data_IF_663443339691
#
_entry.id   IF_663443339691
#
_cell.length_a   1.000
_cell.length_b   1.000
_cell.length_c   1.000
_cell.angle_alpha   90.00
_cell.angle_beta   90.00
_cell.angle_gamma   90.00
#
_symmetry.space_group_name_H-M   'P 1'
#
loop_
_entity.id
_entity.type
_entity.pdbx_description
1 polymer ?
#
# COMPACT_ATOMS: atom_id res chain seq x y z
N UNK A 1 4.87 -41.48 -27.17
CA UNK A 1 4.20 -42.62 -26.41
C UNK A 1 4.83 -41.75 -24.70
N UNK A 2 5.57 -41.55 -24.57
CA UNK A 2 5.93 -41.11 -22.96
C UNK A 2 6.03 -39.24 -23.03
N UNK A 3 6.30 -38.74 -24.24
CA UNK A 3 5.90 -37.42 -24.68
C UNK A 3 4.54 -37.07 -24.58
N UNK A 4 3.48 -37.98 -25.05
CA UNK A 4 2.28 -37.73 -25.45
C UNK A 4 1.62 -37.96 -23.99
N UNK A 5 2.12 -39.10 -23.10
CA UNK A 5 1.50 -39.57 -21.99
C UNK A 5 1.81 -37.83 -20.58
N UNK A 6 3.29 -37.09 -21.06
CA UNK A 6 3.69 -35.83 -20.23
C UNK A 6 2.39 -34.47 -20.49
N UNK A 7 2.23 -34.68 -22.14
CA UNK A 7 1.11 -33.64 -22.33
C UNK A 7 -0.04 -33.65 -22.03
N UNK A 8 -0.52 -35.03 -21.79
CA UNK A 8 -1.79 -34.85 -21.57
C UNK A 8 -2.06 -34.83 -19.89
N UNK A 9 -0.88 -35.11 -19.23
CA UNK A 9 -1.04 -34.67 -17.76
C UNK A 9 -0.70 -33.37 -17.82
N UNK A 10 0.08 -33.35 -18.37
CA UNK A 10 0.25 -31.35 -18.18
C UNK A 10 -0.46 -30.31 -18.23
N UNK A 11 -1.59 -30.69 -18.85
CA UNK A 11 -3.07 -29.60 -18.71
C UNK A 11 -3.99 -29.97 -17.44
N UNK A 12 -3.62 -30.67 -17.14
CA UNK A 12 -4.54 -31.41 -15.75
C UNK A 12 -3.60 -30.99 -14.62
N UNK A 13 -2.46 -30.62 -14.32
CA UNK A 13 -1.60 -30.30 -13.55
C UNK A 13 -1.86 -28.46 -13.61
N UNK A 14 -1.67 -28.11 -14.79
CA UNK A 14 -1.41 -26.99 -14.93
C UNK A 14 -3.38 -26.19 -14.89
N UNK A 15 -4.25 -26.83 -14.75
CA UNK A 15 -5.92 -26.56 -14.53
C UNK A 15 -5.62 -26.56 -12.77
N UNK A 16 -4.98 -27.22 -12.07
CA UNK A 16 -4.59 -27.13 -10.34
C UNK A 16 -3.96 -26.08 -10.04
N UNK A 17 -3.20 -26.17 -10.34
CA UNK A 17 -1.51 -25.21 -9.86
C UNK A 17 -1.57 -24.42 -10.83
N UNK A 18 -2.66 -23.18 -11.97
CA UNK A 18 -2.56 -22.31 -12.45
C UNK A 18 -3.70 -21.22 -12.02
N UNK A 19 -4.53 -21.93 -11.63
CA UNK A 19 -5.51 -21.40 -10.61
C UNK A 19 -4.87 -20.81 -8.97
N UNK A 20 -4.68 -21.99 -8.42
CA UNK A 20 -3.61 -21.53 -7.47
C UNK A 20 -2.49 -20.68 -7.40
N UNK A 21 -1.54 -20.52 -8.45
CA UNK A 21 -0.60 -19.61 -8.56
C UNK A 21 -1.34 -18.13 -8.79
N UNK A 22 -2.07 -18.13 -9.91
CA UNK A 22 -3.25 -17.23 -9.95
C UNK A 22 -3.88 -16.19 -8.42
N UNK A 23 -4.27 -17.38 -7.85
CA UNK A 23 -4.82 -16.90 -6.38
C UNK A 23 -3.33 -15.99 -5.50
N UNK A 24 -2.35 -17.04 -5.50
CA UNK A 24 -1.03 -16.38 -4.60
C UNK A 24 -0.35 -15.02 -5.24
N UNK A 25 -0.19 -15.32 -6.55
CA UNK A 25 -0.14 -13.90 -7.20
C UNK A 25 -1.00 -12.24 -6.66
N UNK A 26 -2.32 -12.94 -6.92
CA UNK A 26 -3.49 -11.80 -6.47
C UNK A 26 -3.30 -11.40 -5.14
N UNK A 27 -3.22 -12.43 -4.32
CA UNK A 27 -2.72 -12.17 -2.75
C UNK A 27 -1.44 -11.70 -2.34
N UNK A 28 -0.84 -11.49 -3.04
CA UNK A 28 0.71 -10.82 -3.39
C UNK A 28 0.39 -9.21 -3.90
N UNK A 29 -0.28 -9.31 -4.68
CA UNK A 29 -0.48 -7.99 -5.42
C UNK A 29 -1.04 -7.31 -4.65
N UNK A 30 -2.26 -7.87 -3.74
CA UNK A 30 -3.11 -7.00 -2.57
C UNK A 30 -2.03 -6.58 -1.49
N UNK A 31 -1.55 -7.46 -1.09
CA UNK A 31 -0.27 -6.84 0.14
C UNK A 31 0.14 -6.17 -0.44
N UNK A 32 0.95 -5.96 -1.26
CA UNK A 32 1.97 -5.10 -1.96
C UNK A 32 1.14 -3.76 -2.21
N UNK A 33 -0.12 -3.52 -2.73
CA UNK A 33 -1.17 -2.67 -2.73
C UNK A 33 -1.31 -1.68 -1.30
N UNK A 34 -1.59 -2.62 -0.11
CA UNK A 34 -1.69 -1.80 0.99
C UNK A 34 -0.72 -1.60 1.77
N UNK A 35 0.86 -2.00 1.41
CA UNK A 35 2.10 -1.56 1.75
C UNK A 35 2.14 0.06 1.25
N UNK A 36 1.91 0.10 -0.16
CA UNK A 36 1.63 1.46 -0.71
C UNK A 36 1.11 2.16 -0.21
N UNK A 37 -0.22 2.78 -0.32
CA UNK A 37 -1.32 2.73 0.77
C UNK A 37 -0.63 3.25 2.19
N UNK A 38 -0.18 2.49 3.11
CA UNK A 38 0.43 3.16 4.42
C UNK A 38 1.06 3.88 4.32
N UNK A 39 2.43 3.46 3.49
CA UNK A 39 3.48 4.32 2.83
C UNK A 39 2.89 5.84 2.56
N UNK A 40 2.22 5.90 1.59
CA UNK A 40 1.51 6.93 0.68
C UNK A 40 1.28 7.82 2.55
N UNK A 41 0.36 7.15 3.21
CA UNK A 41 -0.29 7.70 4.33
C UNK A 41 0.72 8.31 5.33
N UNK A 42 2.04 7.45 5.33
CA UNK A 42 2.84 8.31 6.65
C UNK A 42 3.65 9.08 6.07
N UNK A 43 3.81 9.51 4.55
CA UNK A 43 4.91 10.24 3.83
C UNK A 43 3.83 11.06 3.97
N UNK A 44 2.44 11.19 3.68
CA UNK A 44 1.45 12.73 3.62
C UNK A 44 1.52 13.22 5.33
N UNK A 45 1.06 12.51 5.73
CA UNK A 45 0.91 12.71 7.66
C UNK A 45 2.53 13.03 7.81
N UNK A 46 3.99 12.75 7.53
CA UNK A 46 5.07 13.92 7.77
C UNK A 46 5.21 14.83 7.38
N UNK A 47 4.66 14.89 5.69
CA UNK A 47 4.70 16.34 5.18
C UNK A 47 3.76 17.31 5.79
N UNK A 48 3.02 16.94 6.38
CA UNK A 48 1.94 17.71 7.09
C UNK A 48 2.50 18.33 8.46
N UNK A 49 3.22 17.28 9.10
CA UNK A 49 4.22 17.50 10.25
C UNK A 49 5.33 18.58 10.02
N UNK A 50 5.47 18.11 8.93
CA UNK A 50 6.88 19.29 8.65
C UNK A 50 6.68 21.02 8.29
N UNK A 51 5.03 20.92 8.14
CA UNK A 51 4.63 22.90 7.81
C UNK A 51 4.12 23.18 8.54
N UNK A 52 4.06 24.76 8.51
CA UNK A 52 3.52 25.66 9.17
C UNK A 52 2.27 26.06 8.84
N UNK A 53 2.41 25.47 7.10
CA UNK A 53 0.34 25.72 7.07
C UNK A 53 -0.50 24.69 7.27
N UNK A 54 -1.42 25.25 7.24
CA UNK A 54 -2.44 24.46 7.37
C UNK A 54 -3.02 24.20 6.11
N UNK A 55 -2.66 21.99 6.57
CA UNK A 55 -3.14 21.80 5.49
C UNK A 55 -4.57 20.74 5.67
N UNK A 56 -5.29 20.53 6.30
CA UNK A 56 -6.51 20.13 6.74
C UNK A 56 -7.27 20.66 6.08
N UNK A 57 -8.89 19.83 5.79
CA UNK A 57 -9.96 20.10 5.21
C UNK A 57 -10.61 20.96 5.65
N UNK A 58 -11.04 22.18 5.38
CA UNK A 58 -11.92 23.18 6.16
C UNK A 58 -11.62 24.88 6.37
N UNK A 59 -12.12 25.68 6.99
CA UNK A 59 -11.57 26.90 7.40
C UNK A 59 -10.31 26.82 8.06
N UNK A 60 -8.68 27.46 7.40
CA UNK A 60 -7.74 27.57 8.30
C UNK A 60 -7.69 27.95 9.76
N UNK A 61 -7.26 26.94 10.16
CA UNK A 61 -6.95 27.26 11.48
C UNK A 61 -5.32 27.24 12.27
N UNK A 62 -5.19 28.05 13.19
CA UNK A 62 -4.16 27.94 14.07
C UNK A 62 -3.46 26.66 14.35
N UNK A 63 -2.15 26.60 14.46
CA UNK A 63 -1.83 25.05 14.88
C UNK A 63 -1.87 25.07 16.60
N UNK A 64 -2.38 23.79 16.74
CA UNK A 64 -2.83 23.21 17.81
C UNK A 64 -4.64 22.99 18.15
N UNK A 65 -5.22 23.14 16.60
CA UNK A 65 -6.71 23.76 16.59
C UNK A 65 -7.05 22.89 15.73
N UNK A 66 -5.87 21.97 14.78
CA UNK A 66 -6.43 21.68 13.64
C UNK A 66 -7.08 20.33 13.87
N UNK A 67 -7.49 19.65 14.74
CA UNK A 67 -7.73 18.37 14.96
C UNK A 67 -7.00 17.36 14.87
N UNK A 68 -5.43 17.53 14.09
CA UNK A 68 -4.88 16.00 13.97
C UNK A 68 -3.54 16.41 13.98
N UNK A 69 -3.12 15.37 15.32
CA UNK A 69 -2.54 15.47 15.75
C UNK A 69 -0.89 16.09 14.98
N UNK A 70 -0.37 15.14 13.61
CA UNK A 70 0.45 15.82 12.56
C UNK A 70 0.52 16.99 12.47
N UNK A 71 -0.73 17.82 11.68
CA UNK A 71 -0.98 19.45 11.34
C UNK A 71 -0.96 19.87 12.66
N UNK A 72 -0.76 19.63 14.09
CA UNK A 72 -0.95 20.55 14.88
C UNK A 72 0.09 20.63 15.69
N UNK A 73 1.72 19.82 15.16
CA UNK A 73 3.02 20.12 16.00
C UNK A 73 3.83 20.37 14.37
N UNK A 74 4.76 20.66 14.63
CA UNK A 74 6.22 20.65 14.05
C UNK A 74 7.26 19.80 14.28
N UNK A 75 7.78 19.26 13.24
CA UNK A 75 8.60 17.67 13.71
C UNK A 75 9.87 18.35 14.17
N UNK A 76 10.72 18.47 14.95
CA UNK A 76 12.27 18.87 15.02
C UNK A 76 12.75 18.66 13.56
N UNK A 77 13.66 20.16 13.59
CA UNK A 77 14.87 20.24 12.63
C UNK A 77 15.96 18.98 12.84
N UNK A 78 15.70 18.07 11.26
CA UNK A 78 17.23 17.59 11.30
C UNK A 78 18.47 18.37 10.60
N UNK A 79 19.23 18.82 12.02
CA UNK A 79 19.90 19.62 11.63
C UNK A 79 21.67 18.32 10.75
#
# INVERSE_FOLDING_TARGET
ILFSWYAENFGSYNKTYGSLGAIIAFMFWIWLSIIVVLIGGEINAETEHQTVRDTTTGRPKPMGARGATMADTVGAKQD
#
